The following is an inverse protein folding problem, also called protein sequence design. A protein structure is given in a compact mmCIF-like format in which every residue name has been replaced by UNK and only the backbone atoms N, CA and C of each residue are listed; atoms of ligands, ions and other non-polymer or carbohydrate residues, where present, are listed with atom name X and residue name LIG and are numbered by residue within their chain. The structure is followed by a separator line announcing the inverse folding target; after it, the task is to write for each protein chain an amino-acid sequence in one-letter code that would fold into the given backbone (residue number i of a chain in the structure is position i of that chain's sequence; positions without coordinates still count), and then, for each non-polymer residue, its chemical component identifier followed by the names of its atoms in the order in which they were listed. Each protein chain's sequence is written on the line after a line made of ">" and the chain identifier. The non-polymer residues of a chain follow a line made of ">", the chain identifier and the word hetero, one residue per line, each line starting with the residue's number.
data_IF_082598567359
#
_entry.id   IF_082598567359
#
_cell.length_a   1.000
_cell.length_b   1.000
_cell.length_c   1.000
_cell.angle_alpha   90.00
_cell.angle_beta   90.00
_cell.angle_gamma   90.00
#
_symmetry.space_group_name_H-M   'P 1'
#
loop_
_entity.id
_entity.type
_entity.pdbx_description
1 polymer ?
#
# COMPACT_ATOMS: atom_id res chain seq x y z
N UNK A 1 12.58 5.13 -16.78
CA UNK A 1 11.95 5.71 -16.13
C UNK A 1 10.67 6.19 -16.96
N UNK A 2 9.14 5.74 -16.69
CA UNK A 2 8.24 6.21 -17.60
C UNK A 2 7.93 7.69 -17.15
N UNK A 3 7.36 8.58 -18.00
CA UNK A 3 6.87 9.92 -17.84
C UNK A 3 5.34 9.62 -17.75
N UNK A 4 4.69 9.91 -16.58
CA UNK A 4 3.49 9.83 -16.37
C UNK A 4 2.56 11.34 -15.98
N UNK A 5 3.77 12.56 -17.06
CA UNK A 5 2.85 13.88 -16.66
C UNK A 5 2.09 14.41 -17.58
N UNK A 6 1.67 13.48 -19.48
CA UNK A 6 0.95 13.99 -20.05
C UNK A 6 -0.23 12.46 -20.15
N UNK A 7 -0.42 11.67 -19.22
CA UNK A 7 -1.50 10.58 -18.61
C UNK A 7 -2.75 11.09 -18.49
N UNK A 8 -3.65 10.89 -19.14
CA UNK A 8 -5.11 11.00 -18.88
C UNK A 8 -5.34 10.74 -17.63
N UNK A 9 -5.88 11.64 -16.68
CA UNK A 9 -6.36 11.58 -15.32
C UNK A 9 -7.72 11.03 -15.14
N UNK A 10 -7.83 10.35 -13.91
CA UNK A 10 -9.09 10.10 -13.50
C UNK A 10 -9.88 10.91 -12.49
N UNK A 11 -11.29 10.89 -12.12
CA UNK A 11 -11.84 11.28 -10.86
C UNK A 11 -11.99 10.10 -9.91
N UNK A 12 -10.84 9.84 -9.62
CA UNK A 12 -11.25 8.79 -8.21
C UNK A 12 -10.20 9.22 -6.90
N UNK A 13 -10.87 8.94 -6.16
CA UNK A 13 -10.03 9.13 -5.11
C UNK A 13 -9.55 8.10 -4.35
N UNK A 14 -8.18 8.29 -3.27
CA UNK A 14 -7.85 7.22 -2.98
C UNK A 14 -7.37 7.49 -1.36
N UNK A 15 -8.00 6.56 -0.35
CA UNK A 15 -8.02 6.64 1.10
C UNK A 15 -6.40 7.22 1.38
N UNK A 16 -5.83 7.49 2.89
CA UNK A 16 -4.66 7.09 3.06
C UNK A 16 -4.26 8.44 3.45
N UNK A 17 -3.87 8.91 4.70
CA UNK A 17 -3.44 10.61 4.88
C UNK A 17 -1.49 11.29 4.30
N UNK A 18 -1.03 10.24 3.62
CA UNK A 18 0.26 10.33 3.25
C UNK A 18 0.48 10.49 1.45
N UNK A 19 0.57 11.92 1.57
CA UNK A 19 0.79 12.53 0.37
C UNK A 19 -0.57 12.42 -0.79
N UNK A 20 0.13 13.81 -2.06
CA UNK A 20 -0.88 13.95 -3.17
C UNK A 20 -0.74 11.94 -3.95
N UNK A 21 -2.06 12.28 -4.00
CA UNK A 21 -2.64 11.10 -5.22
C UNK A 21 -3.05 11.54 -5.99
N UNK A 22 -3.14 11.16 -7.46
CA UNK A 22 -3.76 11.06 -8.62
C UNK A 22 -4.08 10.13 -9.33
N UNK A 23 -5.06 9.43 -9.33
CA UNK A 23 -5.47 8.46 -10.74
C UNK A 23 -5.41 9.22 -12.55
N UNK A 24 -4.46 7.89 -12.85
CA UNK A 24 -4.01 7.97 -14.24
C UNK A 24 -4.22 6.85 -15.22
N UNK A 25 -4.46 7.09 -16.28
CA UNK A 25 -4.03 5.85 -17.13
C UNK A 25 -2.82 5.47 -17.64
N UNK A 26 -2.94 3.95 -18.01
CA UNK A 26 -1.49 3.66 -18.36
C UNK A 26 -1.89 2.52 -19.11
N UNK A 27 -1.46 2.30 -20.23
CA UNK A 27 -1.38 0.59 -20.99
C UNK A 27 -3.02 0.31 -20.99
N UNK A 28 -3.58 1.00 -20.52
CA UNK A 28 -5.20 0.56 -20.37
C UNK A 28 -5.67 0.17 -19.27
N UNK A 29 -4.45 0.01 -17.81
CA UNK A 29 -4.86 -0.11 -17.09
C UNK A 29 -5.00 1.54 -16.11
N UNK A 30 -5.74 1.35 -14.41
CA UNK A 30 -5.35 2.36 -13.77
C UNK A 30 -4.53 2.35 -13.03
N UNK A 31 -3.67 3.39 -12.94
CA UNK A 31 -2.39 3.36 -11.79
C UNK A 31 -2.96 4.57 -10.51
N UNK A 32 -2.83 4.58 -9.22
CA UNK A 32 -2.67 5.70 -8.38
C UNK A 32 -1.24 5.86 -8.24
N UNK A 33 -1.20 7.23 -8.74
CA UNK A 33 0.48 7.57 -9.11
C UNK A 33 0.36 8.86 -7.47
N UNK A 34 1.50 8.04 -6.75
CA UNK A 34 1.76 8.66 -5.25
C UNK A 34 3.26 9.69 -5.45
N UNK A 35 2.75 10.57 -4.30
CA UNK A 35 4.44 11.46 -4.62
C UNK A 35 5.08 11.53 -3.56
N UNK A 36 6.05 11.97 -3.64
CA UNK A 36 7.03 11.59 -2.37
C UNK A 36 6.52 13.15 -1.53
N UNK A 37 6.59 12.73 -0.27
CA UNK A 37 5.94 13.26 0.89
C UNK A 37 6.68 14.66 0.90
N UNK A 38 6.02 16.07 1.20
CA UNK A 38 6.56 17.23 1.53
C UNK A 38 7.82 16.76 2.75
N UNK A 39 8.95 17.14 2.65
CA UNK A 39 9.55 17.57 3.90
C UNK A 39 9.22 18.34 5.07
N UNK A 40 8.65 17.41 6.06
CA UNK A 40 7.95 17.70 7.23
C UNK A 40 9.25 18.40 8.36
N UNK A 41 9.01 19.31 9.33
CA UNK A 41 10.33 19.77 9.68
C UNK A 41 11.40 19.41 10.49
N UNK A 42 11.39 18.19 9.08
CA UNK A 42 12.77 17.35 10.31
C UNK A 42 13.79 17.23 9.33
N UNK A 43 14.76 17.56 8.56
CA UNK A 43 14.82 17.58 6.95
C UNK A 43 15.77 15.85 7.52
N UNK A 44 15.99 15.50 8.77
CA UNK A 44 16.79 14.04 8.78
C UNK A 44 16.04 13.19 8.88
N UNK A 45 14.34 12.93 8.65
CA UNK A 45 13.73 12.13 8.30
C UNK A 45 13.06 12.57 7.49
N UNK A 46 13.25 12.81 5.93
CA UNK A 46 12.55 13.43 5.11
C UNK A 46 12.41 11.73 4.37
N UNK A 47 11.04 11.62 4.08
CA UNK A 47 10.67 10.59 3.04
C UNK A 47 10.73 10.31 1.74
N UNK A 48 11.44 11.52 1.47
CA UNK A 48 11.71 11.93 0.22
C UNK A 48 12.20 10.70 -0.83
N UNK A 49 12.57 9.28 -0.70
CA UNK A 49 12.91 8.62 -1.37
C UNK A 49 11.41 7.10 -0.76
N UNK A 50 10.22 7.55 -0.43
CA UNK A 50 9.41 6.98 -0.11
C UNK A 50 8.74 6.38 -1.28
N UNK A 51 8.59 6.81 -2.61
CA UNK A 51 8.69 6.26 -3.61
C UNK A 51 9.34 5.28 -4.23
N UNK A 52 10.73 5.34 -4.29
CA UNK A 52 11.42 4.29 -4.68
C UNK A 52 11.63 3.39 -3.63
N UNK A 53 11.13 3.35 -2.07
CA UNK A 53 11.32 2.28 -1.13
C UNK A 53 9.75 1.49 -1.11
N UNK A 54 8.77 2.19 -1.63
CA UNK A 54 7.69 1.52 -2.41
C UNK A 54 7.15 0.85 -3.33
N UNK A 55 8.15 1.09 -4.38
CA UNK A 55 8.87 0.17 -5.81
C UNK A 55 9.88 -1.03 -5.18
N UNK A 56 10.76 -0.69 -4.16
CA UNK A 56 11.57 -2.18 -4.53
C UNK A 56 11.10 -3.01 -3.49
N UNK A 57 10.49 -2.13 -2.42
CA UNK A 57 9.49 -2.98 -1.37
C UNK A 57 8.62 -4.30 -1.99
N UNK A 58 7.59 -3.45 -2.98
CA UNK A 58 6.55 -4.60 -3.94
C UNK A 58 7.40 -5.82 -4.72
N UNK A 59 8.33 -4.83 -5.44
CA UNK A 59 9.33 -6.28 -6.20
C UNK A 59 9.72 -7.09 -5.19
N UNK A 60 10.71 -6.88 -4.17
CA UNK A 60 11.18 -8.05 -3.59
C UNK A 60 9.67 -8.48 -2.90
N UNK A 61 8.69 -8.58 -2.77
CA UNK A 61 7.57 -9.29 -2.05
C UNK A 61 7.33 -10.02 -3.39
N UNK A 62 7.46 -9.93 -4.55
CA UNK A 62 7.29 -10.59 -5.73
C UNK A 62 8.00 -11.69 -6.06
N UNK A 63 9.72 -11.21 -5.81
CA UNK A 63 10.66 -12.24 -5.97
C UNK A 63 10.45 -13.08 -4.87
N UNK A 64 10.06 -12.66 -3.70
CA UNK A 64 9.54 -13.74 -2.55
C UNK A 64 8.57 -14.98 -3.07
N UNK A 65 7.52 -14.51 -4.26
CA UNK A 65 6.73 -15.35 -4.36
C UNK A 65 5.26 -14.76 -3.68
N UNK A 66 5.28 -13.93 -3.22
CA UNK A 66 4.55 -13.21 -2.33
C UNK A 66 3.35 -12.09 -3.16
N UNK A 67 2.06 -12.80 -3.19
CA UNK A 67 1.80 -11.71 -4.14
C UNK A 67 1.39 -10.13 -3.42
N UNK A 68 2.12 -9.08 -4.26
CA UNK A 68 1.87 -7.50 -4.00
C UNK A 68 1.65 -6.88 -5.20
N UNK A 69 1.15 -5.38 -4.57
CA UNK A 69 0.36 -4.48 -5.52
C UNK A 69 1.60 -4.17 -6.73
N UNK A 70 0.97 -4.61 -7.94
CA UNK A 70 2.30 -4.36 -9.20
C UNK A 70 2.55 -2.43 -9.06
N UNK A 71 3.76 -2.36 -9.14
CA UNK A 71 4.06 -1.06 -9.19
C UNK A 71 5.04 -0.76 -10.19
N UNK A 72 4.78 1.04 -10.39
CA UNK A 72 5.82 0.92 -12.41
C UNK A 72 6.87 2.74 -11.17
N UNK A 73 8.00 2.62 -11.17
CA UNK A 73 9.02 3.60 -10.95
C UNK A 73 8.49 4.80 -12.25
N UNK A 74 8.57 6.19 -12.11
CA UNK A 74 8.49 7.14 -12.74
C UNK A 74 8.45 8.46 -12.56
N UNK A 75 8.38 9.23 -13.66
CA UNK A 75 8.40 10.49 -13.07
C UNK A 75 6.99 11.88 -13.41
N UNK A 76 6.64 12.34 -12.47
CA UNK A 76 6.27 13.50 -12.79
C UNK A 76 6.40 15.26 -12.59
N UNK A 77 5.93 15.73 -13.49
CA UNK A 77 6.37 17.19 -13.70
C UNK A 77 5.19 18.06 -13.17
N UNK A 78 5.30 18.66 -11.76
CA UNK A 78 5.17 19.42 -11.09
C UNK A 78 5.33 21.40 -10.88
N UNK A 79 4.86 22.03 -11.60
CA UNK A 79 5.23 23.51 -11.87
C UNK A 79 6.46 23.38 -12.43
N UNK A 80 6.92 22.56 -13.29
CA UNK A 80 8.53 22.67 -14.04
C UNK A 80 9.35 21.68 -13.11
N UNK A 81 8.47 20.98 -12.19
CA UNK A 81 9.86 20.35 -11.17
C UNK A 81 9.32 19.02 -11.53
N UNK A 82 10.29 18.34 -12.06
CA UNK A 82 10.58 16.98 -12.09
C UNK A 82 10.55 16.22 -10.59
N UNK A 83 10.23 15.39 -10.25
CA UNK A 83 9.79 14.47 -9.38
C UNK A 83 9.57 12.72 -9.35
N UNK A 84 10.51 12.06 -8.48
CA UNK A 84 10.12 11.02 -9.12
C UNK A 84 8.63 10.53 -8.65
N UNK A 85 7.88 9.50 -8.50
CA UNK A 85 7.06 9.25 -8.31
C UNK A 85 6.68 7.34 -8.35
N UNK A 86 5.65 6.78 -7.66
CA UNK A 86 5.28 5.49 -7.97
C UNK A 86 4.10 5.58 -8.33
N UNK A 87 3.81 4.59 -9.37
CA UNK A 87 2.68 4.69 -9.87
C UNK A 87 1.98 2.75 -9.60
N UNK A 88 1.24 2.88 -8.26
CA UNK A 88 0.34 1.56 -8.03
C UNK A 88 -0.88 0.70 -8.65
N UNK A 89 -0.60 0.11 -9.45
CA UNK A 89 -2.00 -0.68 -10.44
C UNK A 89 -3.05 -0.41 -9.16
N UNK A 90 -3.79 -0.13 -9.93
CA UNK A 90 -5.41 -0.19 -9.35
C UNK A 90 -5.92 -1.31 -9.03
N UNK A 91 -6.05 -2.53 -8.12
CA UNK A 91 -6.94 -3.55 -8.52
C UNK A 91 -7.95 -3.38 -7.76
N UNK A 92 -8.69 -2.41 -7.62
CA UNK A 92 -10.02 -2.28 -7.00
C UNK A 92 -10.85 -2.09 -8.01
N UNK A 93 -12.23 -2.88 -7.97
CA UNK A 93 -13.05 -2.48 -9.48
C UNK A 93 -13.67 -3.93 -9.46
N UNK A 94 -14.20 -4.57 -10.56
CA UNK A 94 -14.77 -5.77 -10.92
C UNK A 94 -15.16 -6.02 -9.88
N UNK A 95 -15.69 -6.32 -8.88
CA UNK A 95 -15.83 -6.62 -7.48
C UNK A 95 -15.26 -6.97 -6.33
N UNK A 96 -13.81 -6.24 -6.68
CA UNK A 96 -12.87 -6.57 -5.92
C UNK A 96 -13.08 -5.33 -4.85
N UNK A 97 -12.81 -4.85 -3.78
CA UNK A 97 -13.00 -3.79 -2.46
C UNK A 97 -11.54 -4.34 -1.79
N UNK A 98 -10.70 -2.93 -1.54
CA UNK A 98 -10.00 -2.81 -0.37
C UNK A 98 -10.58 -2.85 0.75
N UNK A 99 -10.45 -3.55 1.69
CA UNK A 99 -10.43 -3.37 3.03
C UNK A 99 -9.45 -3.03 4.13
N UNK A 100 -8.84 -2.32 5.16
CA UNK A 100 -8.21 -2.99 6.12
C UNK A 100 -8.20 -3.89 7.47
N UNK A 101 -7.14 -4.27 7.64
CA UNK A 101 -7.15 -5.22 8.49
C UNK A 101 -7.79 -5.00 9.87
N UNK A 102 -7.78 -3.84 10.49
CA UNK A 102 -8.78 -3.51 11.81
C UNK A 102 -10.25 -3.24 11.28
N UNK A 103 -10.91 -3.63 10.12
CA UNK A 103 -12.09 -3.16 9.14
C UNK A 103 -12.49 -5.15 9.94
N UNK A 104 -12.01 -5.80 9.13
CA UNK A 104 -11.57 -7.52 9.95
C UNK A 104 -11.83 -7.48 11.30
N UNK A 105 -10.50 -7.22 11.90
CA UNK A 105 -10.62 -7.58 13.17
C UNK A 105 -11.50 -6.83 14.05
N UNK A 106 -12.06 -5.76 13.78
CA UNK A 106 -13.63 -5.09 13.97
C UNK A 106 -14.90 -5.95 14.46
N UNK A 107 -15.10 -6.73 13.09
CA UNK A 107 -15.54 -7.81 12.91
C UNK A 107 -15.84 -8.78 13.87
N UNK A 108 -14.75 -9.23 14.45
CA UNK A 108 -14.46 -10.51 15.15
C UNK A 108 -14.35 -10.10 16.57
N UNK A 109 -13.31 -8.87 17.32
CA UNK A 109 -13.24 -8.78 18.85
C UNK A 109 -14.25 -7.59 19.17
N UNK A 110 -14.75 -8.67 19.79
CA UNK A 110 -15.91 -7.33 20.34
C UNK A 110 -15.52 -6.24 21.37
N UNK A 111 -15.96 -4.86 21.10
CA UNK A 111 -15.27 -3.44 20.93
C UNK A 111 -14.88 -3.48 22.63
N UNK A 112 -13.77 -3.85 23.46
CA UNK A 112 -13.69 -3.61 24.35
C UNK A 112 -12.35 -3.21 24.25
N UNK A 113 -11.49 -3.30 23.52
CA UNK A 113 -10.08 -2.20 22.78
C UNK A 113 -10.12 -1.60 21.70
N UNK A 114 -11.49 -1.48 21.09
CA UNK A 114 -11.63 -0.52 20.45
C UNK A 114 -10.57 -1.08 18.43
N UNK A 115 -10.55 -2.62 18.43
CA UNK A 115 -10.01 -2.70 17.48
C UNK A 115 -8.47 -2.08 17.14
N UNK A 116 -7.60 -1.05 18.09
CA UNK A 116 -6.61 -0.74 17.85
C UNK A 116 -5.47 -1.29 18.59
N UNK A 117 -5.41 -2.39 19.17
CA UNK A 117 -4.21 -3.63 19.74
C UNK A 117 -3.27 -3.57 18.59
N UNK A 118 -2.53 -3.59 18.55
CA UNK A 118 -1.21 -4.04 17.39
C UNK A 118 -0.66 -4.64 18.15
N UNK A 119 -0.97 -5.49 19.02
CA UNK A 119 -0.33 -6.71 20.03
C UNK A 119 -0.30 -8.24 18.73
N UNK A 120 0.98 -8.80 18.58
CA UNK A 120 0.51 -9.54 17.68
C UNK A 120 -0.23 -10.92 18.15
N UNK A 121 -0.36 -11.22 19.12
CA UNK A 121 -1.42 -11.94 20.18
C UNK A 121 -2.84 -11.99 19.67
N UNK A 122 -2.92 -10.32 19.76
CA UNK A 122 -4.21 -9.68 19.38
C UNK A 122 -4.94 -10.17 17.56
N UNK A 123 -3.46 -9.91 17.36
CA UNK A 123 -3.82 -10.01 15.89
C UNK A 123 -3.79 -11.58 15.65
N UNK A 124 -3.26 -12.23 15.84
CA UNK A 124 -3.18 -14.12 15.35
C UNK A 124 -4.77 -14.11 16.14
N UNK A 125 -5.41 -14.35 17.27
CA UNK A 125 -6.69 -14.75 17.50
C UNK A 125 -7.82 -13.55 16.76
N UNK A 126 -7.18 -12.37 16.01
CA UNK A 126 -8.43 -12.08 15.32
C UNK A 126 -8.06 -12.87 13.89
N UNK A 127 -7.35 -13.45 13.37
CA UNK A 127 -7.30 -14.35 12.21
C UNK A 127 -7.96 -15.87 12.33
N UNK A 128 -7.39 -16.08 13.68
CA UNK A 128 -8.42 -17.63 13.83
C UNK A 128 -10.01 -17.65 14.20
N UNK A 129 -10.46 -16.37 14.56
CA UNK A 129 -11.71 -16.29 15.08
C UNK A 129 -12.60 -15.67 13.88
N UNK A 130 -11.96 -15.14 13.13
CA UNK A 130 -12.78 -14.32 11.48
C UNK A 130 -13.31 -15.53 10.82
N UNK A 131 -14.48 -15.70 10.20
CA UNK A 131 -15.00 -16.33 9.41
C UNK A 131 -15.20 -15.90 7.95
N UNK A 132 -14.60 -14.80 7.37
CA UNK A 132 -14.39 -14.40 5.91
C UNK A 132 -13.51 -15.21 5.33
N UNK A 133 -12.42 -15.39 5.49
CA UNK A 133 -11.14 -16.26 4.64
C UNK A 133 -10.92 -17.52 5.85
N UNK A 134 -10.37 -18.67 4.95
CA UNK A 134 -9.95 -19.73 5.62
C UNK A 134 -8.56 -19.08 6.56
N UNK A 135 -8.86 -19.61 8.02
CA UNK A 135 -8.02 -18.82 8.82
C UNK A 135 -6.13 -19.24 8.57
N UNK A 136 -5.89 -20.69 8.55
CA UNK A 136 -4.58 -21.43 8.33
C UNK A 136 -3.94 -20.74 7.14
N UNK A 137 -4.66 -19.96 6.31
CA UNK A 137 -4.28 -19.74 4.73
C UNK A 137 -3.98 -18.21 5.18
N UNK A 138 -4.74 -17.44 5.69
CA UNK A 138 -4.59 -16.07 6.31
C UNK A 138 -3.74 -16.14 7.34
N UNK A 139 -3.51 -16.87 8.37
CA UNK A 139 -2.38 -16.90 9.34
C UNK A 139 -0.70 -17.15 8.15
N UNK A 140 -0.60 -18.17 7.41
CA UNK A 140 -0.01 -18.06 6.71
C UNK A 140 0.70 -16.97 5.71
N UNK A 141 -0.49 -16.71 4.95
CA UNK A 141 -0.49 -15.27 4.99
C UNK A 141 0.49 -13.98 5.69
N UNK A 142 0.02 -13.71 6.69
CA UNK A 142 0.11 -12.89 7.59
C UNK A 142 1.64 -12.96 8.23
N UNK A 143 2.25 -13.79 8.19
CA UNK A 143 3.77 -14.21 8.58
C UNK A 143 4.24 -14.25 7.03
N UNK A 144 4.13 -14.56 5.88
CA UNK A 144 4.89 -14.32 5.03
C UNK A 144 5.14 -12.76 4.46
N UNK A 145 4.19 -12.38 5.11
CA UNK A 145 4.68 -10.60 4.73
C UNK A 145 5.29 -10.06 6.11
N UNK A 146 4.82 -10.40 7.20
CA UNK A 146 6.03 -10.34 8.01
C UNK A 146 7.12 -10.29 8.75
N UNK A 147 7.79 -11.61 8.05
CA UNK A 147 8.76 -12.24 7.58
C UNK A 147 9.78 -11.08 6.54
N UNK A 148 8.93 -10.59 5.41
CA UNK A 148 10.12 -10.18 4.61
C UNK A 148 9.64 -8.39 4.66
N UNK A 149 8.41 -8.09 5.52
CA UNK A 149 8.95 -6.57 5.87
C UNK A 149 9.69 -6.11 6.97
N UNK A 150 9.57 -7.47 7.97
CA UNK A 150 10.96 -7.73 8.87
C UNK A 150 12.56 -6.96 8.30
N UNK A 151 12.56 -8.66 6.94
CA UNK A 151 13.95 -8.21 6.74
C UNK A 151 14.21 -7.53 5.62
N UNK A 152 13.29 -6.70 5.19
CA UNK A 152 13.43 -5.40 4.45
C UNK A 152 13.74 -3.99 5.53
N UNK A 153 12.93 -4.13 6.78
CA UNK A 153 13.21 -3.27 7.55
C UNK A 153 12.14 -1.97 7.19
N UNK A 154 11.02 -2.40 6.80
CA UNK A 154 10.02 -1.84 6.65
C UNK A 154 8.47 -1.61 8.01
#
# INVERSE_FOLDING_TARGET
>A
MIDFTELPTRKKTYAGANGNKIAVMYQDALYMLKFPGAARLNQDMSYANGCISEYLGSHIFALAGIPAQETLLGTYRIKGKEKIVVACKDFTGAGLVLQDFTSLKNTVLDSGSNGTGTELGDILDAIEQQTVFDPDALARRFWDMFIVDALIGN
#
